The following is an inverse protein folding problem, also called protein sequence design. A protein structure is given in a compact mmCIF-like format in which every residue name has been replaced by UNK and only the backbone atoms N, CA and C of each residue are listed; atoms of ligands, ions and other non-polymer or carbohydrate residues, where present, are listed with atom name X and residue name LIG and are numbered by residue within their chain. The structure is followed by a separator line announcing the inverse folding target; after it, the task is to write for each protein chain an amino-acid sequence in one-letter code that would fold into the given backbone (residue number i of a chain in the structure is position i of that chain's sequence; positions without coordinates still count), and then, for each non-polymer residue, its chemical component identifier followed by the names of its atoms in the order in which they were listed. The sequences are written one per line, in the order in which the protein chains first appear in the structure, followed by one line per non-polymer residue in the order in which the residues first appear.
data_IF_582473565710
#
_entry.id   IF_582473565710
#
_cell.length_a   1.000
_cell.length_b   1.000
_cell.length_c   1.000
_cell.angle_alpha   90.00
_cell.angle_beta   90.00
_cell.angle_gamma   90.00
#
_symmetry.space_group_name_H-M   'P 1'
#
loop_
_entity.id
_entity.type
_entity.pdbx_description
1 polymer ?
#
# COMPACT_ATOMS: atom_id res chain seq x y z
N UNK A 1 -69.21 18.07 40.26
CA UNK A 1 -69.61 16.21 40.80
C UNK A 1 -68.38 15.62 39.81
N UNK A 2 -67.82 14.46 40.62
CA UNK A 2 -67.08 13.42 39.81
C UNK A 2 -65.95 14.36 39.60
N UNK A 3 -64.51 13.32 40.01
CA UNK A 3 -63.51 13.19 39.64
C UNK A 3 -62.61 11.86 39.04
N UNK A 4 -61.34 11.97 38.89
CA UNK A 4 -60.84 10.64 38.66
C UNK A 4 -59.60 11.02 37.60
N UNK A 5 -58.32 11.26 37.76
CA UNK A 5 -57.10 10.78 37.77
C UNK A 5 -56.67 9.87 36.71
N UNK A 6 -55.45 10.11 36.18
CA UNK A 6 -54.16 8.86 35.63
C UNK A 6 -53.30 8.81 34.35
N UNK A 7 -52.24 9.93 34.90
CA UNK A 7 -50.59 9.27 35.04
C UNK A 7 -49.96 9.01 33.01
N UNK A 8 -49.13 9.82 32.77
CA UNK A 8 -48.12 9.53 31.98
C UNK A 8 -47.64 8.97 31.11
N UNK A 9 -46.96 9.64 29.85
CA UNK A 9 -46.42 9.12 28.59
C UNK A 9 -45.18 10.14 28.26
N UNK A 10 -44.11 9.49 27.61
CA UNK A 10 -42.69 9.82 27.51
C UNK A 10 -42.71 10.52 26.33
N UNK A 11 -41.82 11.30 26.02
CA UNK A 11 -41.13 12.08 24.59
C UNK A 11 -40.72 11.01 23.87
N UNK A 12 -40.78 11.15 22.44
CA UNK A 12 -39.63 10.70 21.23
C UNK A 12 -39.92 11.59 20.15
N UNK A 13 -38.88 12.88 20.36
CA UNK A 13 -38.59 13.46 18.85
C UNK A 13 -37.17 13.51 19.02
N UNK A 14 -36.96 11.71 18.14
CA UNK A 14 -35.64 11.78 17.69
C UNK A 14 -35.23 12.83 16.50
N UNK A 15 -34.61 13.62 16.90
CA UNK A 15 -33.72 15.16 16.00
C UNK A 15 -32.79 13.98 15.75
N UNK A 16 -32.57 13.02 14.74
CA UNK A 16 -31.57 13.04 13.96
C UNK A 16 -30.33 13.95 13.58
N UNK A 17 -29.13 14.37 14.67
CA UNK A 17 -28.47 14.91 14.37
C UNK A 17 -27.48 14.45 13.26
N UNK A 18 -27.48 15.07 12.21
CA UNK A 18 -26.94 14.61 10.49
C UNK A 18 -25.43 14.52 11.29
N UNK A 19 -24.71 13.71 11.16
CA UNK A 19 -22.99 13.26 11.16
C UNK A 19 -22.60 14.14 9.83
N UNK A 20 -22.62 14.99 9.99
CA UNK A 20 -21.65 15.68 8.57
C UNK A 20 -20.26 15.64 8.66
N UNK A 21 -19.28 14.54 8.13
CA UNK A 21 -18.23 13.49 8.72
C UNK A 21 -18.01 14.70 7.67
N UNK A 22 -16.70 15.48 8.52
CA UNK A 22 -15.66 16.22 7.20
C UNK A 22 -14.54 15.31 6.64
N UNK A 23 -15.09 15.44 5.33
CA UNK A 23 -14.14 14.14 4.58
C UNK A 23 -13.02 15.06 4.11
N UNK A 24 -11.68 14.51 4.48
CA UNK A 24 -10.87 15.11 4.09
C UNK A 24 -10.65 14.40 2.78
N UNK A 25 -11.25 15.41 1.81
CA UNK A 25 -11.23 15.33 0.33
C UNK A 25 -9.75 14.89 0.01
N UNK A 26 -8.68 13.98 0.44
CA UNK A 26 -7.46 13.74 -0.33
C UNK A 26 -7.76 12.95 -1.62
N UNK A 27 -7.68 13.84 -2.84
CA UNK A 27 -8.19 13.37 -3.74
C UNK A 27 -6.67 13.12 -4.49
N UNK A 28 -6.26 11.60 -5.19
CA UNK A 28 -5.18 11.34 -5.55
C UNK A 28 -5.15 11.56 -7.41
N UNK A 29 -4.60 11.40 -7.90
CA UNK A 29 -4.76 11.56 -9.47
C UNK A 29 -3.87 9.76 -10.12
N UNK A 30 -4.32 9.04 -10.09
CA UNK A 30 -3.25 8.19 -10.80
C UNK A 30 -3.23 8.21 -12.12
N UNK A 31 -1.87 8.24 -12.95
CA UNK A 31 -2.09 8.00 -13.96
C UNK A 31 -1.35 6.76 -14.69
N UNK A 32 -2.08 5.99 -15.67
CA UNK A 32 -1.20 4.83 -16.30
C UNK A 32 -0.70 5.10 -17.89
N UNK A 33 1.12 5.42 -17.62
CA UNK A 33 1.42 5.58 -18.83
C UNK A 33 1.60 4.49 -19.78
N UNK A 34 1.04 4.60 -21.14
CA UNK A 34 1.13 3.88 -21.77
C UNK A 34 1.95 4.11 -22.86
N UNK A 35 2.50 2.55 -23.60
CA UNK A 35 3.20 3.05 -24.92
C UNK A 35 2.46 2.42 -25.94
N UNK A 36 2.32 2.42 -27.13
CA UNK A 36 1.68 1.61 -28.02
C UNK A 36 2.36 1.63 -29.62
N UNK A 37 3.08 0.78 -29.61
CA UNK A 37 3.42 0.54 -31.07
C UNK A 37 2.45 -0.49 -31.88
N UNK A 38 2.94 -0.19 -33.38
CA UNK A 38 1.92 -1.05 -34.37
C UNK A 38 2.78 -1.41 -35.62
N UNK A 39 2.35 -2.80 -35.83
CA UNK A 39 3.50 -3.40 -36.67
C UNK A 39 2.53 -4.13 -38.04
N UNK A 40 2.41 -3.99 -38.98
CA UNK A 40 2.00 -4.61 -40.33
C UNK A 40 2.84 -5.93 -40.99
N UNK A 41 2.69 -7.29 -40.78
CA UNK A 41 3.55 -8.33 -41.24
C UNK A 41 2.32 -8.84 -42.13
N UNK A 42 3.28 -8.89 -43.37
CA UNK A 42 2.70 -10.07 -44.27
C UNK A 42 3.53 -11.25 -44.71
N UNK A 43 3.10 -12.24 -44.68
CA UNK A 43 3.71 -13.78 -44.61
C UNK A 43 3.21 -14.23 -45.84
N UNK A 44 4.41 -13.86 -47.10
CA UNK A 44 4.12 -14.23 -48.78
C UNK A 44 4.12 -16.24 -48.24
N UNK A 45 3.31 -16.53 -49.49
CA UNK A 45 3.20 -18.35 -49.62
C UNK A 45 2.48 -18.90 -48.29
N UNK A 46 2.02 -18.23 -47.00
CA UNK A 46 1.50 -18.79 -46.13
C UNK A 46 0.78 -20.18 -46.15
N UNK A 47 0.26 -20.66 -46.91
CA UNK A 47 -0.46 -22.26 -47.63
C UNK A 47 0.98 -23.09 -47.10
N UNK A 48 2.37 -22.68 -47.35
CA UNK A 48 3.40 -23.58 -47.66
C UNK A 48 4.40 -23.46 -46.53
N UNK A 49 4.03 -22.33 -45.61
CA UNK A 49 4.59 -22.14 -44.39
C UNK A 49 4.50 -23.80 -43.35
N UNK A 50 3.45 -24.17 -43.44
CA UNK A 50 2.89 -25.83 -43.19
C UNK A 50 3.95 -26.54 -43.31
N UNK A 51 5.11 -26.54 -44.25
CA UNK A 51 6.26 -27.89 -44.45
C UNK A 51 7.56 -26.84 -43.89
N UNK A 52 7.44 -26.03 -43.04
CA UNK A 52 8.77 -25.44 -42.61
C UNK A 52 9.68 -26.26 -41.69
N UNK A 53 10.47 -26.70 -41.45
CA UNK A 53 11.27 -27.88 -40.47
C UNK A 53 11.54 -26.98 -39.85
N UNK A 54 11.59 -26.18 -39.45
CA UNK A 54 11.54 -25.27 -37.67
C UNK A 54 9.96 -25.29 -37.05
N UNK A 55 8.76 -25.84 -38.12
CA UNK A 55 7.59 -25.25 -37.87
C UNK A 55 7.32 -23.47 -37.44
N UNK A 56 8.35 -22.67 -37.40
CA UNK A 56 8.37 -21.35 -36.93
C UNK A 56 8.58 -20.66 -38.05
N UNK A 57 7.95 -19.02 -38.29
CA UNK A 57 8.84 -17.80 -38.99
C UNK A 57 8.75 -16.72 -37.81
N UNK A 58 9.56 -15.63 -38.31
CA UNK A 58 10.17 -14.45 -37.33
C UNK A 58 9.51 -13.19 -38.54
N UNK A 59 8.86 -11.83 -37.82
CA UNK A 59 8.67 -10.89 -38.50
C UNK A 59 10.14 -10.15 -38.27
N UNK A 60 10.44 -8.85 -39.18
CA UNK A 60 11.43 -8.12 -38.36
C UNK A 60 11.15 -7.43 -37.02
N UNK A 61 12.09 -6.73 -36.61
CA UNK A 61 12.33 -6.13 -35.43
C UNK A 61 11.78 -4.81 -35.27
N UNK A 62 10.90 -4.56 -34.53
CA UNK A 62 10.24 -2.89 -34.54
C UNK A 62 10.30 -2.35 -33.33
N UNK A 63 10.06 -1.44 -32.84
CA UNK A 63 10.33 -0.30 -33.94
C UNK A 63 11.62 -0.12 -34.36
N UNK A 64 12.26 0.58 -35.64
CA UNK A 64 13.48 0.66 -35.71
C UNK A 64 14.19 1.73 -34.75
N UNK A 65 13.68 2.98 -33.91
CA UNK A 65 14.42 4.01 -33.27
C UNK A 65 13.96 3.38 -32.03
N UNK A 66 13.10 2.43 -31.28
CA UNK A 66 13.17 2.61 -29.85
C UNK A 66 13.75 0.77 -29.63
N UNK A 67 13.09 0.59 -28.53
CA UNK A 67 13.45 -0.88 -28.02
C UNK A 67 12.83 -1.95 -28.74
N UNK A 68 13.02 -3.01 -29.73
CA UNK A 68 12.59 -3.59 -30.31
C UNK A 68 11.65 -4.72 -29.87
N UNK A 69 11.16 -5.45 -30.86
CA UNK A 69 10.46 -6.46 -30.19
C UNK A 69 9.94 -7.21 -32.19
N UNK A 70 9.98 -8.47 -32.25
CA UNK A 70 9.39 -9.22 -33.29
C UNK A 70 8.64 -10.18 -32.68
N UNK A 71 7.86 -10.66 -33.80
CA UNK A 71 6.69 -11.84 -33.86
C UNK A 71 7.47 -12.61 -34.17
N UNK A 72 6.77 -13.69 -33.63
CA UNK A 72 6.96 -15.09 -33.62
C UNK A 72 5.95 -15.89 -33.85
N UNK A 73 5.62 -16.38 -35.08
CA UNK A 73 4.29 -17.27 -35.99
C UNK A 73 5.04 -18.63 -35.43
N UNK A 74 4.04 -19.64 -34.88
CA UNK A 74 4.34 -21.23 -34.85
C UNK A 74 3.40 -21.85 -35.26
N UNK A 75 3.40 -22.38 -36.67
CA UNK A 75 2.33 -23.49 -36.87
C UNK A 75 2.79 -24.85 -36.83
N UNK A 76 3.05 -25.79 -35.94
CA UNK A 76 3.03 -26.71 -35.70
C UNK A 76 2.28 -28.01 -36.37
N UNK A 77 2.93 -29.08 -37.14
CA UNK A 77 1.58 -29.74 -38.19
C UNK A 77 0.53 -30.20 -36.58
N UNK A 78 1.34 -31.01 -35.92
CA UNK A 78 0.61 -32.01 -34.79
C UNK A 78 -0.23 -30.77 -34.30
N UNK A 79 -0.83 -29.68 -34.08
CA UNK A 79 -1.70 -29.02 -33.56
C UNK A 79 -2.23 -28.53 -34.96
N UNK A 80 -3.80 -28.14 -34.10
CA UNK A 80 -4.76 -27.14 -35.09
C UNK A 80 -4.69 -26.16 -34.65
N UNK A 81 -4.60 -25.86 -34.72
CA UNK A 81 -4.01 -24.13 -34.06
C UNK A 81 -2.64 -23.36 -34.90
N UNK A 82 -2.88 -22.37 -35.51
CA UNK A 82 -1.19 -20.83 -35.34
C UNK A 82 -1.38 -20.36 -33.93
N UNK A 83 -0.35 -20.63 -33.75
CA UNK A 83 0.11 -19.38 -32.56
C UNK A 83 1.26 -18.29 -32.50
N UNK A 84 0.83 -17.04 -32.38
CA UNK A 84 1.54 -15.61 -32.69
C UNK A 84 1.57 -14.86 -31.56
N UNK A 85 3.06 -14.73 -31.01
CA UNK A 85 3.41 -14.21 -30.01
C UNK A 85 4.61 -13.31 -30.26
N UNK A 86 4.77 -12.54 -29.36
CA UNK A 86 5.85 -11.15 -28.83
C UNK A 86 6.69 -12.28 -28.32
N UNK A 87 8.09 -11.65 -29.12
CA UNK A 87 9.55 -11.93 -28.68
C UNK A 87 9.96 -10.85 -28.09
N UNK A 88 10.76 -10.80 -27.26
CA UNK A 88 11.48 -9.11 -26.99
C UNK A 88 12.90 -9.25 -27.37
N UNK A 89 13.21 -8.77 -27.90
CA UNK A 89 14.80 -7.90 -28.39
C UNK A 89 15.55 -7.63 -27.04
N UNK A 90 16.94 -7.30 -26.95
CA UNK A 90 17.54 -6.80 -26.34
C UNK A 90 16.91 -5.77 -25.60
N UNK A 91 16.79 -5.32 -24.02
CA UNK A 91 16.58 -4.48 -23.33
C UNK A 91 15.02 -4.36 -23.10
N UNK A 92 14.26 -5.25 -23.66
CA UNK A 92 13.10 -5.58 -23.43
C UNK A 92 12.46 -6.76 -22.47
N UNK A 93 13.55 -6.96 -21.43
CA UNK A 93 13.12 -8.31 -20.69
C UNK A 93 12.22 -7.91 -19.32
N UNK A 94 11.52 -8.29 -19.09
CA UNK A 94 10.65 -8.17 -17.55
C UNK A 94 9.65 -6.70 -17.97
N UNK A 95 9.35 -6.47 -19.20
CA UNK A 95 8.53 -5.49 -19.51
C UNK A 95 7.11 -6.32 -19.48
N UNK A 96 5.96 -5.63 -19.19
CA UNK A 96 4.63 -5.98 -19.12
C UNK A 96 3.74 -5.47 -20.18
N UNK A 97 3.68 -6.21 -21.47
CA UNK A 97 2.63 -5.65 -22.39
C UNK A 97 1.25 -6.52 -22.15
N UNK A 98 0.30 -5.39 -23.09
CA UNK A 98 -1.30 -6.38 -23.71
C UNK A 98 -0.97 -5.69 -25.18
N UNK A 99 -0.67 -7.19 -25.87
CA UNK A 99 -1.36 -7.15 -27.34
C UNK A 99 -2.30 -7.33 -27.97
N UNK A 100 -2.55 -6.92 -29.27
CA UNK A 100 -3.87 -7.28 -30.27
C UNK A 100 -3.25 -7.85 -31.40
N UNK A 101 -3.90 -8.65 -31.68
CA UNK A 101 -3.84 -9.47 -33.08
C UNK A 101 -5.05 -8.93 -34.08
N UNK A 102 -4.80 -8.60 -35.43
CA UNK A 102 -5.80 -7.82 -36.15
C UNK A 102 -5.76 -8.77 -37.85
N UNK A 103 -6.26 -10.31 -38.17
CA UNK A 103 -6.01 -10.47 -39.46
C UNK A 103 -6.60 -9.85 -40.85
N UNK A 104 -5.61 -9.35 -41.72
CA UNK A 104 -6.45 -8.28 -42.74
C UNK A 104 -6.41 -9.24 -44.14
N UNK A 105 -7.93 -8.87 -44.88
CA UNK A 105 -8.14 -9.74 -45.96
C UNK A 105 -7.97 -9.04 -47.05
N UNK A 106 -8.54 -9.03 -48.00
CA UNK A 106 -8.45 -8.24 -49.65
C UNK A 106 -8.56 -6.60 -49.12
N UNK A 107 -7.45 -5.98 -49.55
CA UNK A 107 -7.62 -4.94 -49.85
C UNK A 107 -7.32 -4.21 -47.94
N UNK A 108 -6.78 -5.09 -47.59
CA UNK A 108 -6.35 -4.73 -45.67
C UNK A 108 -7.50 -4.34 -45.22
N UNK A 109 -8.69 -5.23 -45.14
CA UNK A 109 -9.88 -4.72 -44.70
C UNK A 109 -9.70 -5.68 -43.02
N UNK A 110 -10.09 -5.49 -42.07
CA UNK A 110 -10.32 -6.26 -40.77
C UNK A 110 -11.12 -7.50 -40.73
N UNK A 111 -10.70 -8.86 -41.10
CA UNK A 111 -11.52 -9.70 -40.91
C UNK A 111 -12.05 -9.92 -39.28
N UNK A 112 -10.69 -10.14 -38.56
CA UNK A 112 -11.09 -10.96 -37.13
C UNK A 112 -9.77 -10.32 -36.59
N UNK A 113 -10.18 -9.60 -35.26
CA UNK A 113 -9.51 -9.17 -34.37
C UNK A 113 -9.68 -9.80 -32.86
N UNK A 114 -8.01 -10.39 -32.03
CA UNK A 114 -7.88 -11.02 -31.07
C UNK A 114 -7.02 -10.41 -30.43
N UNK A 115 -7.51 -10.34 -28.57
CA UNK A 115 -7.23 -9.75 -27.52
C UNK A 115 -6.44 -11.04 -27.11
N UNK A 116 -5.23 -10.09 -26.31
CA UNK A 116 -4.58 -11.55 -25.49
C UNK A 116 -5.12 -11.37 -23.75
N UNK A 117 -6.01 -11.98 -23.47
CA UNK A 117 -6.62 -11.95 -22.29
C UNK A 117 -5.58 -11.84 -20.51
N UNK A 118 -5.01 -11.12 -20.76
CA UNK A 118 -3.98 -11.43 -19.77
C UNK A 118 -2.82 -10.51 -19.68
N UNK A 119 -2.03 -9.91 -18.74
CA UNK A 119 -0.79 -9.17 -18.76
C UNK A 119 0.55 -9.77 -18.61
N UNK A 120 1.49 -9.56 -20.34
CA UNK A 120 2.43 -10.67 -20.05
C UNK A 120 3.80 -9.88 -20.00
N UNK A 121 4.63 -10.52 -19.29
CA UNK A 121 5.89 -10.21 -18.79
C UNK A 121 6.88 -11.14 -19.74
N UNK A 122 7.67 -9.96 -20.33
CA UNK A 122 8.33 -10.54 -21.56
C UNK A 122 9.58 -11.13 -21.02
N UNK A 123 10.04 -12.49 -20.83
CA UNK A 123 11.29 -12.83 -21.01
C UNK A 123 11.73 -13.99 -21.84
N UNK A 124 12.99 -14.16 -21.88
CA UNK A 124 13.96 -14.74 -23.42
C UNK A 124 14.07 -16.56 -22.12
N UNK A 125 13.46 -17.45 -23.42
CA UNK A 125 14.16 -18.68 -23.20
C UNK A 125 12.84 -19.39 -22.61
N UNK A 126 11.70 -18.83 -21.88
CA UNK A 126 10.46 -19.60 -22.06
C UNK A 126 10.13 -20.02 -23.36
N UNK A 127 9.67 -21.58 -23.37
CA UNK A 127 8.73 -22.30 -24.14
C UNK A 127 7.41 -21.99 -24.26
N UNK A 128 7.04 -20.96 -23.32
CA UNK A 128 5.62 -20.89 -23.14
C UNK A 128 5.43 -19.44 -23.40
N UNK A 129 6.00 -18.66 -24.61
CA UNK A 129 5.26 -17.70 -24.77
C UNK A 129 3.72 -18.07 -25.25
N UNK A 130 2.70 -17.69 -23.99
CA UNK A 130 1.36 -17.36 -24.03
C UNK A 130 1.14 -16.39 -25.68
N UNK A 131 1.12 -17.18 -26.79
CA UNK A 131 0.31 -16.10 -27.96
C UNK A 131 -0.96 -16.16 -27.79
N UNK A 132 -1.51 -15.08 -28.92
CA UNK A 132 -2.71 -15.42 -29.52
C UNK A 132 -3.07 -17.09 -30.28
N UNK A 133 -3.76 -17.69 -29.78
CA UNK A 133 -4.14 -18.88 -31.00
C UNK A 133 -5.11 -18.77 -31.86
N UNK A 134 -4.64 -19.27 -32.94
CA UNK A 134 -5.46 -19.24 -33.86
C UNK A 134 -6.25 -20.62 -34.83
N UNK A 135 -7.38 -20.81 -35.14
CA UNK A 135 -8.11 -22.30 -35.59
C UNK A 135 -7.49 -22.24 -37.10
N UNK A 136 -6.60 -22.95 -37.26
CA UNK A 136 -6.10 -23.24 -39.00
C UNK A 136 -7.53 -23.44 -39.71
N UNK A 137 -8.73 -23.95 -39.09
CA UNK A 137 -9.48 -24.59 -39.61
C UNK A 137 -10.43 -22.80 -40.04
N UNK A 138 -10.42 -21.59 -39.49
CA UNK A 138 -10.50 -20.56 -39.21
C UNK A 138 -9.32 -19.54 -40.41
N UNK A 139 -8.23 -20.24 -40.29
CA UNK A 139 -7.33 -19.47 -41.30
C UNK A 139 -7.57 -19.62 -42.98
N UNK A 140 -8.09 -20.86 -42.99
CA UNK A 140 -7.81 -21.56 -44.15
C UNK A 140 -9.36 -21.72 -45.05
N UNK A 141 -10.37 -21.32 -44.00
CA UNK A 141 -11.43 -21.14 -44.41
C UNK A 141 -11.67 -20.41 -45.61
N UNK A 142 -12.35 -20.87 -47.31
CA UNK A 142 -12.51 -19.57 -48.28
C UNK A 142 -13.54 -18.76 -48.02
N UNK A 143 -14.66 -19.28 -47.30
CA UNK A 143 -15.75 -18.14 -47.45
C UNK A 143 -15.34 -17.01 -46.15
N UNK A 144 -13.99 -17.02 -45.08
CA UNK A 144 -13.51 -16.17 -44.27
C UNK A 144 -12.81 -15.08 -44.74
N UNK A 145 -11.99 -15.71 -46.08
CA UNK A 145 -11.25 -14.38 -46.42
C UNK A 145 -10.17 -14.02 -46.09
N UNK A 146 -9.56 -14.70 -45.27
CA UNK A 146 -8.47 -14.17 -43.99
C UNK A 146 -6.97 -13.80 -44.84
N UNK A 147 -6.73 -14.65 -46.09
CA UNK A 147 -5.75 -15.05 -46.88
C UNK A 147 -6.11 -13.70 -48.44
N UNK A 148 -5.25 -12.98 -48.56
CA UNK A 148 -5.24 -12.52 -49.73
C UNK A 148 -4.33 -13.39 -50.99
N UNK A 149 -4.91 -14.31 -51.93
CA UNK A 149 -4.18 -15.33 -52.46
C UNK A 149 -3.57 -16.41 -51.85
N UNK A 150 -2.14 -16.28 -51.69
CA UNK A 150 -1.04 -16.73 -50.78
C UNK A 150 -1.01 -16.56 -49.50
N UNK A 151 -0.88 -15.29 -49.09
CA UNK A 151 -0.39 -14.14 -48.24
C UNK A 151 -1.09 -14.04 -47.35
N UNK A 152 -0.87 -14.31 -46.14
CA UNK A 152 -1.76 -13.61 -44.70
C UNK A 152 -0.61 -12.54 -44.26
N UNK A 153 -1.75 -11.34 -44.09
CA UNK A 153 -1.14 -10.18 -43.13
C UNK A 153 -2.21 -10.03 -42.11
N UNK A 154 -1.12 -8.81 -41.33
CA UNK A 154 -1.22 -9.44 -39.58
C UNK A 154 -1.03 -7.92 -39.34
N UNK A 155 -1.61 -6.93 -38.56
CA UNK A 155 -2.15 -5.86 -37.81
C UNK A 155 -1.61 -6.48 -36.66
N UNK A 156 -0.67 -6.17 -35.78
CA UNK A 156 -0.43 -6.09 -34.61
C UNK A 156 -0.04 -4.95 -33.76
N UNK A 157 -0.85 -4.77 -32.47
CA UNK A 157 -0.44 -3.70 -31.97
C UNK A 157 0.39 -4.10 -30.67
N UNK A 158 1.48 -3.70 -29.87
CA UNK A 158 1.55 -4.23 -28.42
C UNK A 158 1.89 -2.51 -27.50
N UNK A 159 0.96 -3.11 -26.28
CA UNK A 159 1.30 -1.81 -25.77
C UNK A 159 1.47 -1.89 -24.29
N UNK A 160 2.77 -1.49 -24.26
CA UNK A 160 3.94 -1.59 -22.94
C UNK A 160 3.47 -0.46 -21.90
N UNK A 161 3.27 -1.13 -20.27
CA UNK A 161 2.96 -0.65 -19.54
C UNK A 161 3.77 0.03 -18.76
N UNK A 162 3.80 1.26 -18.54
CA UNK A 162 4.94 1.80 -17.69
C UNK A 162 4.59 1.78 -16.34
N UNK A 163 5.57 2.51 -15.55
CA UNK A 163 5.42 2.66 -14.22
C UNK A 163 4.32 3.24 -13.88
N UNK A 164 2.84 3.22 -12.71
CA UNK A 164 2.18 4.26 -12.91
C UNK A 164 2.77 5.22 -11.67
N UNK A 165 3.07 6.57 -11.68
CA UNK A 165 2.53 7.51 -10.57
C UNK A 165 1.50 8.23 -9.85
N UNK A 166 1.93 7.84 -8.82
CA UNK A 166 0.74 8.87 -7.66
C UNK A 166 1.49 9.64 -7.86
N UNK A 167 0.89 10.59 -8.05
CA UNK A 167 1.26 12.33 -7.51
C UNK A 167 -0.36 12.24 -6.30
N UNK A 168 1.42 12.39 -4.71
CA UNK A 168 0.03 12.53 -3.79
C UNK A 168 -0.14 14.77 -3.67
N UNK A 169 -1.26 14.37 -3.24
CA UNK A 169 -1.33 16.04 -2.76
C UNK A 169 -0.49 16.56 -2.03
N UNK A 170 0.42 17.73 -1.99
CA UNK A 170 1.37 18.29 -1.25
C UNK A 170 0.28 18.95 -0.15
N UNK A 171 0.95 18.62 0.99
CA UNK A 171 0.06 19.62 1.96
C UNK A 171 0.32 21.03 1.98
N UNK A 172 1.10 21.46 1.34
CA UNK A 172 1.25 22.95 0.91
C UNK A 172 0.32 23.46 0.48
N UNK A 173 -0.51 22.56 -0.29
CA UNK A 173 -1.12 23.20 -1.35
C UNK A 173 -2.74 22.83 -1.04
N UNK A 174 -3.19 22.64 0.14
CA UNK A 174 -4.28 22.46 0.92
C UNK A 174 -4.64 23.52 1.93
N UNK A 175 -5.32 24.72 1.83
CA UNK A 175 -5.54 25.73 2.66
C UNK A 175 -5.87 25.46 3.95
N UNK A 176 -4.78 26.03 5.30
CA UNK A 176 -5.19 25.50 6.19
C UNK A 176 -5.65 26.62 7.03
N UNK A 177 -6.77 25.94 7.76
CA UNK A 177 -7.93 26.93 8.46
C UNK A 177 -7.12 28.28 9.37
N UNK A 178 -7.11 29.28 9.49
CA UNK A 178 -6.61 30.22 10.22
C UNK A 178 -6.89 29.82 12.11
N UNK A 179 -7.74 29.28 11.60
CA UNK A 179 -8.05 28.57 13.48
C UNK A 179 -6.58 27.51 13.37
N UNK A 180 -6.71 26.42 13.58
CA UNK A 180 -5.79 25.19 12.91
C UNK A 180 -3.89 25.88 12.82
N UNK A 181 -3.63 26.90 12.23
CA UNK A 181 -2.81 27.67 12.25
C UNK A 181 -2.39 28.58 13.71
N UNK A 182 -2.98 29.17 14.49
CA UNK A 182 -3.29 29.95 15.72
C UNK A 182 -3.41 28.53 16.55
N UNK A 183 -3.82 27.50 16.49
CA UNK A 183 -3.61 27.00 17.52
C UNK A 183 -2.24 26.55 18.23
N UNK A 184 -1.47 26.19 17.76
CA UNK A 184 -0.12 26.00 17.66
C UNK A 184 0.58 26.91 19.31
N UNK A 185 -0.17 28.45 18.53
CA UNK A 185 0.29 29.80 19.51
C UNK A 185 -0.55 29.31 20.77
N UNK A 186 -0.84 28.62 21.06
CA UNK A 186 -1.66 28.61 22.34
C UNK A 186 -0.65 27.89 23.48
N UNK A 187 -0.02 26.73 22.60
CA UNK A 187 0.89 25.91 23.49
C UNK A 187 1.97 26.68 24.24
N UNK A 188 2.32 28.13 23.12
CA UNK A 188 3.57 28.67 23.26
C UNK A 188 3.46 29.86 24.59
N UNK A 189 1.50 30.44 24.45
CA UNK A 189 0.93 31.39 24.99
C UNK A 189 0.52 30.32 26.68
N UNK A 190 1.68 30.90 27.68
CA UNK A 190 1.11 30.04 29.14
C UNK A 190 0.34 30.84 29.84
N UNK A 191 -0.47 32.40 29.85
CA UNK A 191 -1.45 32.59 29.38
C UNK A 191 -2.85 32.03 29.83
N UNK A 192 -3.03 31.32 28.46
CA UNK A 192 -4.17 30.93 28.40
C UNK A 192 -4.76 29.49 29.08
N UNK A 193 -3.16 29.00 29.31
CA UNK A 193 -2.74 27.42 29.97
C UNK A 193 -3.79 27.07 31.10
N UNK A 194 -5.08 26.74 31.47
CA UNK A 194 -5.72 26.44 32.60
C UNK A 194 -5.21 25.33 32.85
N UNK A 195 -4.36 24.49 32.54
CA UNK A 195 -3.80 22.88 33.34
C UNK A 195 -2.48 23.26 33.59
N UNK A 196 -2.01 22.64 34.56
CA UNK A 196 -0.02 22.34 34.88
C UNK A 196 -0.22 21.08 34.58
N UNK A 197 0.46 19.98 33.90
CA UNK A 197 1.37 19.11 34.22
C UNK A 197 3.13 19.04 34.60
N UNK A 198 2.91 18.57 35.85
CA UNK A 198 4.14 18.64 36.42
C UNK A 198 5.05 17.31 35.95
N UNK A 199 5.90 16.97 35.09
CA UNK A 199 6.36 15.78 34.53
C UNK A 199 8.00 16.32 35.26
N UNK A 200 8.49 14.98 35.90
CA UNK A 200 9.99 15.02 36.61
C UNK A 200 10.42 16.22 37.24
N UNK A 201 9.47 17.06 38.10
CA UNK A 201 9.71 18.35 38.54
C UNK A 201 9.07 19.29 38.00
N UNK A 202 9.42 19.05 36.33
CA UNK A 202 8.90 20.47 35.30
C UNK A 202 7.78 20.71 35.32
N UNK A 203 7.23 22.24 34.31
CA UNK A 203 5.85 22.34 34.59
C UNK A 203 5.52 22.27 33.11
N UNK A 204 4.74 21.92 32.19
CA UNK A 204 4.26 22.43 31.32
C UNK A 204 3.04 22.88 31.07
N UNK A 205 2.96 23.85 30.36
CA UNK A 205 1.10 24.07 30.75
C UNK A 205 0.74 23.41 28.77
N UNK A 206 -1.14 23.59 29.47
CA UNK A 206 -2.01 23.28 28.35
C UNK A 206 -3.21 23.44 28.69
N UNK A 207 -4.06 23.58 28.02
CA UNK A 207 -5.61 23.57 27.82
C UNK A 207 -6.55 22.01 27.70
N UNK A 208 -7.14 22.17 29.27
CA UNK A 208 -7.88 20.85 29.63
C UNK A 208 -8.84 20.88 28.52
N UNK A 209 -9.76 21.21 28.15
CA UNK A 209 -10.78 21.06 27.01
C UNK A 209 -9.70 20.26 25.59
N UNK A 210 -8.72 20.84 25.35
CA UNK A 210 -7.68 20.36 23.81
C UNK A 210 -7.47 19.20 24.36
N UNK A 211 -6.89 18.73 25.83
CA UNK A 211 -5.98 17.46 26.22
C UNK A 211 -7.50 16.56 26.23
N UNK A 212 -8.35 16.67 26.55
CA UNK A 212 -9.48 16.43 26.65
C UNK A 212 -10.60 15.37 25.24
N UNK A 213 -10.15 16.39 24.05
CA UNK A 213 -10.32 16.33 23.10
C UNK A 213 -9.69 15.45 21.78
N UNK A 214 -7.99 15.48 22.43
CA UNK A 214 -7.27 14.67 21.92
C UNK A 214 -6.94 12.92 22.47
N UNK A 215 -7.19 12.96 23.91
CA UNK A 215 -7.00 12.11 24.43
C UNK A 215 -8.01 11.25 25.23
N UNK A 216 -9.28 10.40 24.77
CA UNK A 216 -9.92 9.51 25.91
C UNK A 216 -9.82 9.67 27.54
N UNK A 217 -8.14 9.32 27.70
CA UNK A 217 -7.98 9.25 28.90
C UNK A 217 -7.88 10.44 29.28
N UNK A 218 -7.04 11.96 28.86
CA UNK A 218 -7.27 12.63 29.56
C UNK A 218 -9.32 13.25 29.64
N UNK A 219 -9.85 12.93 28.76
CA UNK A 219 -11.40 13.22 28.47
C UNK A 219 -11.90 12.51 29.62
N UNK A 220 -11.51 11.08 30.22
CA UNK A 220 -12.18 10.63 31.39
C UNK A 220 -11.49 11.13 32.58
N UNK A 221 -10.38 11.79 32.54
CA UNK A 221 -9.53 12.17 34.08
C UNK A 221 -10.20 13.66 34.55
N UNK A 222 -10.90 14.24 33.59
CA UNK A 222 -11.33 15.03 33.25
C UNK A 222 -12.70 15.51 33.73
N UNK A 223 -14.15 14.72 33.41
CA UNK A 223 -14.96 14.34 33.13
C UNK A 223 -15.80 13.97 34.68
N UNK A 224 -14.74 13.44 35.69
CA UNK A 224 -15.35 12.34 36.76
C UNK A 224 -14.91 13.65 38.23
N UNK A 225 -15.10 13.83 38.41
CA UNK A 225 -15.01 14.35 40.17
C UNK A 225 -13.59 13.81 40.61
N UNK A 226 -12.46 13.65 40.37
CA UNK A 226 -10.80 12.92 40.63
C UNK A 226 -10.63 14.47 41.23
N UNK A 227 -9.61 13.94 41.73
CA UNK A 227 -8.86 15.23 42.29
C UNK A 227 -8.22 15.81 41.06
N UNK A 228 -7.82 15.27 40.41
CA UNK A 228 -7.26 16.11 38.82
C UNK A 228 -8.23 17.18 38.10
N UNK A 229 -9.34 16.63 38.79
CA UNK A 229 -10.59 17.51 38.09
C UNK A 229 -10.83 18.56 38.48
N UNK A 230 -10.46 18.56 40.48
CA UNK A 230 -10.97 19.90 41.00
C UNK A 230 -9.46 20.74 41.18
N UNK A 231 -8.15 19.42 40.97
CA UNK A 231 -6.88 20.87 41.01
C UNK A 231 -6.23 21.45 39.26
N UNK A 232 -5.82 22.78 39.38
CA UNK A 232 -5.42 22.63 38.18
C UNK A 232 -4.19 22.26 37.93
N UNK A 233 -3.61 21.69 38.54
CA UNK A 233 -2.15 20.79 38.03
C UNK A 233 -2.20 19.36 38.44
N UNK A 234 -1.54 18.23 37.48
CA UNK A 234 -1.61 17.31 37.13
C UNK A 234 -0.11 16.85 37.60
N UNK A 235 0.09 15.55 38.24
CA UNK A 235 1.72 14.88 38.60
C UNK A 235 1.70 14.04 37.82
N UNK A 236 2.79 13.97 36.85
CA UNK A 236 3.10 12.85 36.02
C UNK A 236 4.45 12.25 36.52
N UNK A 237 4.68 11.40 37.57
CA UNK A 237 6.13 11.26 37.79
C UNK A 237 6.89 9.81 37.08
N UNK A 238 5.92 9.21 36.30
CA UNK A 238 6.44 8.14 35.62
C UNK A 238 6.49 8.74 34.29
N UNK A 239 6.55 9.74 33.41
CA UNK A 239 6.96 10.14 32.44
C UNK A 239 7.74 11.26 32.11
N UNK A 240 8.71 10.68 30.45
CA UNK A 240 9.84 11.43 30.34
C UNK A 240 9.30 13.02 30.37
N UNK A 241 9.66 14.20 30.21
CA UNK A 241 9.28 15.44 30.23
C UNK A 241 9.41 15.74 28.50
N UNK A 242 10.77 15.13 27.97
CA UNK A 242 10.93 15.43 26.67
C UNK A 242 9.59 14.60 25.54
N UNK A 243 9.35 13.36 25.92
CA UNK A 243 8.11 12.62 25.44
C UNK A 243 6.91 13.79 25.62
N UNK A 244 6.45 13.85 27.01
CA UNK A 244 5.44 14.89 27.03
C UNK A 244 5.74 16.30 26.69
N UNK A 245 6.59 16.63 26.60
CA UNK A 245 6.33 17.85 25.62
C UNK A 245 6.03 18.07 23.70
N UNK A 246 6.57 16.60 23.30
CA UNK A 246 6.11 16.48 22.02
C UNK A 246 5.14 15.85 21.99
N UNK A 247 4.77 15.24 22.54
CA UNK A 247 3.27 14.48 22.95
C UNK A 247 2.61 16.17 22.83
N UNK A 248 2.84 16.62 23.31
CA UNK A 248 1.60 18.19 23.59
C UNK A 248 2.07 19.34 22.48
N UNK A 249 2.94 19.11 21.58
CA UNK A 249 3.23 19.55 20.02
C UNK A 249 2.40 18.66 19.65
N UNK A 250 2.56 17.58 19.16
CA UNK A 250 1.48 16.66 18.35
C UNK A 250 0.05 16.87 18.84
N UNK A 251 -0.49 17.69 19.96
CA UNK A 251 -1.89 17.19 20.25
C UNK A 251 -2.34 18.71 19.85
N UNK A 252 -1.36 19.91 19.36
CA UNK A 252 -1.44 21.39 18.70
C UNK A 252 -1.40 21.39 17.57
N UNK A 253 -0.41 20.66 17.05
CA UNK A 253 0.29 21.05 15.43
C UNK A 253 0.14 19.51 14.43
N UNK A 254 0.06 18.56 15.23
CA UNK A 254 0.10 16.90 14.30
C UNK A 254 1.31 16.63 14.08
N UNK A 255 2.47 17.09 14.34
CA UNK A 255 4.01 17.27 14.54
C UNK A 255 4.75 17.02 15.60
N UNK A 256 5.61 16.21 15.66
CA UNK A 256 6.46 15.55 16.24
C UNK A 256 8.17 15.85 15.95
N UNK A 257 8.59 16.89 15.52
CA UNK A 257 10.04 17.63 15.23
C UNK A 257 11.02 16.63 15.68
N UNK A 258 11.02 16.27 17.13
CA UNK A 258 12.13 15.89 17.55
C UNK A 258 11.77 13.82 17.83
N UNK A 259 10.91 13.38 16.91
CA UNK A 259 10.56 11.71 17.00
C UNK A 259 11.71 10.64 17.27
N UNK A 260 12.73 11.60 16.35
CA UNK A 260 14.10 10.74 16.68
C UNK A 260 14.61 10.22 17.81
N UNK A 261 14.57 11.26 18.86
CA UNK A 261 15.17 11.29 20.18
C UNK A 261 14.15 10.97 21.43
N UNK A 262 12.62 10.72 20.79
CA UNK A 262 11.37 10.70 21.89
C UNK A 262 10.62 9.60 21.74
N UNK A 263 11.18 8.95 20.19
CA UNK A 263 10.33 7.84 19.95
C UNK A 263 9.84 6.24 21.08
N UNK A 264 10.44 5.94 22.00
CA UNK A 264 10.18 4.55 22.74
C UNK A 264 9.26 5.36 23.94
N UNK A 265 9.52 6.89 24.37
CA UNK A 265 9.06 7.48 25.41
C UNK A 265 7.99 7.71 24.80
N UNK A 266 7.82 8.64 24.13
CA UNK A 266 6.65 9.08 22.90
C UNK A 266 5.59 7.61 22.38
N UNK A 267 6.13 6.53 22.19
CA UNK A 267 5.09 5.48 22.13
C UNK A 267 4.13 4.76 23.13
N UNK A 268 5.31 4.67 24.64
CA UNK A 268 4.58 4.30 25.86
C UNK A 268 3.63 5.37 25.97
N UNK A 269 4.11 7.11 25.94
CA UNK A 269 2.90 7.65 26.57
C UNK A 269 1.53 7.57 25.99
N UNK A 270 1.91 7.52 24.00
CA UNK A 270 1.07 7.82 23.74
C UNK A 270 -0.24 6.42 23.45
N UNK A 271 0.44 5.07 23.96
CA UNK A 271 -0.71 3.83 24.48
C UNK A 271 -1.35 4.50 25.70
N UNK A 272 -0.82 4.91 26.62
CA UNK A 272 -1.07 5.56 27.78
C UNK A 272 -2.03 5.94 27.88
N UNK A 273 -2.35 7.53 27.39
CA UNK A 273 -3.14 8.47 26.99
C UNK A 273 -4.00 8.34 25.89
N UNK A 274 -4.27 6.77 25.02
CA UNK A 274 -5.15 6.24 24.13
C UNK A 274 -4.67 6.92 22.71
N UNK A 275 -4.02 7.45 21.96
CA UNK A 275 -3.50 8.31 21.19
C UNK A 275 -3.34 7.29 20.01
N UNK A 276 -3.93 6.65 19.36
CA UNK A 276 -3.57 5.61 18.44
C UNK A 276 -2.83 6.01 17.03
N UNK A 277 -3.02 7.52 16.73
CA UNK A 277 -2.18 8.04 15.74
C UNK A 277 -0.93 8.24 16.03
N UNK A 278 -0.96 8.48 17.38
CA UNK A 278 0.91 9.11 17.70
C UNK A 278 1.27 7.99 17.89
N UNK A 279 0.75 6.88 18.66
CA UNK A 279 1.65 5.45 19.25
C UNK A 279 1.59 4.88 17.59
N UNK A 280 0.93 4.70 16.28
CA UNK A 280 1.53 4.03 15.13
C UNK A 280 2.56 5.15 14.59
N UNK A 281 2.26 6.17 14.66
CA UNK A 281 3.92 7.00 14.29
C UNK A 281 4.98 6.79 15.19
N UNK A 282 4.95 6.83 16.29
CA UNK A 282 5.76 6.27 16.62
C UNK A 282 6.24 5.01 16.57
N UNK A 283 5.62 3.87 16.78
CA UNK A 283 5.44 2.69 16.27
C UNK A 283 6.46 2.44 14.72
N UNK A 284 5.57 3.03 13.89
CA UNK A 284 6.46 3.21 12.66
C UNK A 284 8.08 3.32 12.38
N UNK A 285 8.14 4.61 13.10
CA UNK A 285 9.66 4.97 13.48
C UNK A 285 10.50 4.22 14.17
N UNK A 286 9.58 3.43 15.09
CA UNK A 286 10.83 2.38 15.94
C UNK A 286 11.23 1.13 14.84
N UNK A 287 10.19 0.67 14.06
CA UNK A 287 10.12 -0.26 13.21
C UNK A 287 11.23 -0.14 12.02
N UNK A 288 11.56 1.17 11.49
CA UNK A 288 11.54 1.47 10.22
C UNK A 288 13.37 2.00 10.94
N UNK A 289 13.68 1.95 11.44
CA UNK A 289 15.01 2.35 12.38
C UNK A 289 15.45 1.43 13.22
N UNK A 290 15.40 0.57 13.36
CA UNK A 290 15.79 -1.13 13.92
C UNK A 290 16.90 -1.34 13.73
N UNK A 291 17.95 -1.45 14.96
CA UNK A 291 19.29 -1.69 14.71
C UNK A 291 19.26 -3.19 15.67
N UNK A 292 20.27 -4.07 14.91
CA UNK A 292 20.83 -5.01 15.91
C UNK A 292 20.44 -5.67 17.22
N UNK A 293 21.07 -4.24 17.76
CA UNK A 293 21.22 -3.73 19.36
C UNK A 293 19.97 -3.76 19.75
N UNK A 294 18.99 -3.24 19.18
CA UNK A 294 17.57 -2.71 19.82
C UNK A 294 16.52 -3.75 19.40
N UNK A 295 16.47 -4.66 18.63
CA UNK A 295 15.43 -5.41 17.77
C UNK A 295 14.90 -6.29 18.89
N UNK A 296 15.39 -7.32 19.64
CA UNK A 296 14.90 -7.28 20.79
C UNK A 296 14.01 -6.51 21.88
N UNK A 297 14.28 -5.46 22.77
CA UNK A 297 13.79 -4.79 23.03
C UNK A 297 12.79 -4.26 22.64
N UNK A 298 12.66 -3.87 21.45
CA UNK A 298 11.82 -3.29 20.60
C UNK A 298 10.72 -4.25 20.11
N UNK A 299 11.20 -5.54 20.61
CA UNK A 299 10.12 -6.55 20.41
C UNK A 299 9.36 -6.81 21.54
N UNK A 300 9.77 -6.91 22.68
CA UNK A 300 9.49 -6.49 23.92
C UNK A 300 8.68 -5.48 24.19
N UNK A 301 9.35 -4.39 23.75
CA UNK A 301 8.02 -3.36 24.30
C UNK A 301 6.95 -3.19 23.25
N UNK A 302 7.15 -3.58 21.78
CA UNK A 302 5.54 -3.85 21.06
C UNK A 302 4.60 -4.96 21.58
N UNK A 303 5.03 -5.71 21.86
CA UNK A 303 4.23 -7.07 22.89
C UNK A 303 3.88 -6.61 23.85
N UNK A 304 4.47 -5.80 25.19
CA UNK A 304 4.32 -5.07 26.11
C UNK A 304 2.63 -4.55 25.56
N UNK A 305 2.52 -3.46 24.70
CA UNK A 305 1.68 -2.63 24.69
C UNK A 305 0.66 -3.30 23.26
N UNK A 306 0.53 -4.55 22.97
CA UNK A 306 -0.18 -5.20 22.28
C UNK A 306 -0.42 -4.62 20.93
N UNK A 307 1.02 -4.43 20.25
CA UNK A 307 1.44 -3.81 18.79
C UNK A 307 1.25 -4.63 17.93
N UNK A 308 0.73 -5.61 17.50
CA UNK A 308 1.00 -6.74 16.56
C UNK A 308 1.27 -6.54 15.52
N UNK A 309 1.33 -5.13 14.54
CA UNK A 309 2.09 -4.95 13.67
C UNK A 309 3.46 -4.85 13.43
N UNK A 310 3.41 -4.02 14.17
CA UNK A 310 4.94 -3.67 14.96
C UNK A 310 5.94 -4.94 15.16
N UNK A 311 4.93 -6.11 16.23
CA UNK A 311 5.71 -7.12 16.13
C UNK A 311 5.87 -7.95 15.19
N UNK A 312 5.12 -8.03 14.50
CA UNK A 312 5.55 -8.72 13.21
C UNK A 312 6.62 -8.29 12.35
N UNK A 313 6.74 -7.15 12.19
CA UNK A 313 8.20 -5.96 11.51
C UNK A 313 8.82 -6.09 12.11
N UNK A 314 8.99 -6.63 13.54
CA UNK A 314 10.45 -6.94 14.11
C UNK A 314 10.86 -8.04 14.34
N UNK A 315 9.81 -8.92 14.54
CA UNK A 315 9.99 -10.32 14.40
C UNK A 315 10.16 -10.33 12.86
N UNK A 316 10.19 -10.34 12.07
CA UNK A 316 10.86 -10.44 10.66
C UNK A 316 12.11 -10.06 10.49
N UNK A 317 12.63 -8.59 11.04
CA UNK A 317 13.78 -8.16 11.32
C UNK A 317 14.73 -9.19 11.68
N UNK A 318 14.26 -9.55 13.19
CA UNK A 318 15.10 -10.53 14.10
C UNK A 318 15.28 -11.50 13.33
N UNK A 319 14.49 -12.48 12.53
CA UNK A 319 14.71 -13.68 11.71
C UNK A 319 15.59 -13.56 10.96
N UNK A 320 15.51 -12.33 10.01
CA UNK A 320 16.45 -11.85 8.80
C UNK A 320 18.47 -11.73 9.71
N UNK A 321 17.96 -11.57 10.59
CA UNK A 321 19.48 -11.05 11.69
C UNK A 321 19.81 -12.00 12.56
N UNK A 322 19.06 -13.25 12.87
CA UNK A 322 18.96 -13.78 14.13
C UNK A 322 20.42 -14.22 14.79
N UNK A 323 21.39 -14.74 14.37
CA UNK A 323 22.58 -14.79 14.28
C UNK A 323 23.67 -13.37 15.58
N UNK A 324 23.18 -12.37 14.57
CA UNK A 324 23.79 -11.46 15.08
C UNK A 324 22.94 -10.72 16.46
N UNK A 325 21.44 -10.93 16.55
CA UNK A 325 20.25 -10.22 17.37
C UNK A 325 20.60 -11.34 18.90
N UNK A 326 20.84 -12.79 18.78
CA UNK A 326 21.03 -13.76 19.93
C UNK A 326 22.49 -13.29 20.54
N UNK A 327 23.11 -12.40 19.85
CA UNK A 327 24.70 -11.85 20.98
C UNK A 327 24.05 -10.64 21.49
N UNK A 328 22.99 -9.84 21.35
CA UNK A 328 23.37 -8.42 21.72
C UNK A 328 22.42 -8.89 23.39
N UNK A 329 22.54 -8.31 24.10
CA UNK A 329 21.91 -8.06 25.33
C UNK A 329 20.79 -7.86 26.28
N UNK A 330 19.81 -7.49 24.98
CA UNK A 330 18.69 -7.42 24.68
C UNK A 330 17.85 -8.79 24.07
N UNK A 331 18.46 -9.57 23.66
CA UNK A 331 18.20 -11.26 23.17
C UNK A 331 17.66 -12.10 25.12
N UNK A 332 18.46 -11.56 25.91
CA UNK A 332 18.03 -11.85 27.42
C UNK A 332 17.26 -11.81 27.43
N UNK A 333 16.02 -10.75 27.13
CA UNK A 333 15.03 -9.98 27.86
C UNK A 333 13.75 -11.04 26.99
N UNK A 334 13.84 -11.08 25.82
CA UNK A 334 13.31 -12.34 25.47
C UNK A 334 13.26 -13.61 25.52
N UNK A 335 14.49 -14.26 26.01
CA UNK A 335 15.04 -15.68 26.26
C UNK A 335 14.72 -16.09 27.90
N UNK A 336 14.23 -16.77 27.96
CA UNK A 336 13.18 -17.12 29.71
C UNK A 336 11.91 -16.44 30.13
N UNK A 337 11.23 -15.68 29.41
CA UNK A 337 10.15 -15.00 29.25
C UNK A 337 9.29 -16.42 28.32
N UNK A 338 8.81 -17.57 28.94
CA UNK A 338 7.80 -18.31 27.96
C UNK A 338 6.49 -17.89 26.55
N UNK A 339 6.21 -16.82 27.24
CA UNK A 339 5.05 -16.04 26.35
C UNK A 339 5.13 -15.33 25.31
N UNK A 340 6.31 -14.38 25.95
CA UNK A 340 6.99 -13.43 24.23
C UNK A 340 8.25 -14.39 23.51
N UNK A 341 8.77 -15.51 24.28
CA UNK A 341 8.92 -16.39 22.90
C UNK A 341 8.10 -17.04 22.24
N UNK A 342 7.61 -17.88 23.26
CA UNK A 342 6.46 -18.56 21.93
C UNK A 342 5.83 -17.63 20.79
N UNK A 343 5.40 -16.12 21.58
CA UNK A 343 5.08 -15.11 20.70
C UNK A 343 5.45 -14.63 19.14
N UNK A 344 6.76 -14.53 19.75
CA UNK A 344 8.37 -14.14 18.67
C UNK A 344 7.88 -15.40 17.70
N UNK A 345 8.12 -16.50 18.03
CA UNK A 345 8.36 -18.12 17.02
C UNK A 345 7.03 -17.86 16.33
N UNK A 346 5.98 -17.60 17.10
CA UNK A 346 4.52 -17.94 15.86
C UNK A 346 4.98 -16.64 15.09
N UNK A 347 4.99 -15.50 15.08
CA UNK A 347 5.51 -14.31 14.45
C UNK A 347 6.53 -15.11 12.96
N UNK A 348 7.66 -15.41 13.43
CA UNK A 348 8.75 -16.33 12.53
C UNK A 348 8.28 -17.50 11.53
N UNK A 349 7.30 -17.98 12.34
CA UNK A 349 6.53 -19.34 11.27
C UNK A 349 5.97 -19.06 10.48
N UNK A 350 5.05 -17.50 10.93
CA UNK A 350 4.26 -17.09 9.52
C UNK A 350 4.81 -16.24 8.72
N UNK A 351 5.98 -16.05 8.71
CA UNK A 351 6.59 -15.52 7.43
C UNK A 351 6.81 -16.10 6.28
N UNK A 352 6.62 -17.77 6.26
CA UNK A 352 6.49 -18.77 5.58
C UNK A 352 5.96 -18.99 4.74
N UNK A 353 4.66 -18.62 5.38
CA UNK A 353 3.21 -18.73 5.43
C UNK A 353 2.56 -18.16 4.46
N UNK A 354 2.67 -16.41 3.89
CA UNK A 354 2.30 -15.66 3.49
C UNK A 354 1.83 -16.46 2.08
N UNK A 355 0.13 -16.18 1.27
CA UNK A 355 0.23 -17.00 0.44
C UNK A 355 0.31 -16.26 -0.83
N UNK A 356 1.24 -16.00 -1.21
CA UNK A 356 1.52 -15.75 -3.00
C UNK A 356 2.34 -16.43 -3.83
N UNK A 357 1.58 -18.06 -4.01
CA UNK A 357 1.62 -18.46 -5.19
C UNK A 357 0.57 -18.96 -5.54
N UNK A 358 -0.24 -18.74 -6.74
CA UNK A 358 -0.86 -19.37 -7.24
C UNK A 358 -0.42 -20.30 -8.43
N UNK A 359 -1.35 -21.87 -7.94
CA UNK A 359 -0.77 -23.17 -8.24
C UNK A 359 -1.15 -23.27 -10.32
#
# INVERSE_FOLDING_TARGET
MYAVIGQTGSQDSTMAASKQSLSCRTSSTSRINTECISHHWTIENFRKCQFFQSGTCHSEEFPKDSLQVRLKLRLDLARDHASICVVPVQGMQGRNCVYTLTLLGEGGRPVQRYFHNGFHSLYRGTNNYHGIEIAKSFLYDPDIQCMNGDSLSILFEVEFLAESTNTPVRKSDIPVSPLLKNISSLLEDKSFGNVQLTVQRRNLYAHRDVLMLSSPVFGAMFSHPTKESQEQAINLPDQSFDAMKEMLLFIYTGEVPNLDKVAEDLYVAADKYSMGELKALCGDYLGANLTVERAADAFVLSNMYSDNDLCRSIARFIADHLVAVRRTSGWKNIWGKPDITEKLFMYIADIGITPDSPK
#
